data_IF_099610759774
#
_entry.id   IF_099610759774
#
_cell.length_a   1.000
_cell.length_b   1.000
_cell.length_c   1.000
_cell.angle_alpha   90.00
_cell.angle_beta   90.00
_cell.angle_gamma   90.00
#
_symmetry.space_group_name_H-M   'P 1'
#
loop_
_entity.id
_entity.type
_entity.pdbx_description
1 polymer ?
#
# COMPACT_ATOMS: atom_id res chain seq x y z
N UNK A 1 -1.32 3.71 12.84
CA UNK A 1 -2.00 1.88 12.08
C UNK A 1 -3.18 1.92 11.54
N UNK A 2 -4.16 2.47 12.34
CA UNK A 2 -5.82 2.82 12.09
C UNK A 2 -5.90 3.89 10.83
N UNK A 3 -4.62 4.86 11.23
CA UNK A 3 -4.94 5.91 9.79
C UNK A 3 -4.64 5.23 8.17
N UNK A 4 -3.73 4.17 8.62
CA UNK A 4 -3.64 3.96 7.11
C UNK A 4 -4.90 2.36 6.92
N UNK A 5 -4.99 1.87 7.60
CA UNK A 5 -5.82 0.74 7.61
C UNK A 5 -7.19 1.49 6.99
N UNK A 6 -7.94 2.73 7.85
CA UNK A 6 -8.89 2.99 7.33
C UNK A 6 -9.01 3.34 5.90
N UNK A 7 -7.56 3.80 5.42
CA UNK A 7 -7.89 4.15 3.94
C UNK A 7 -7.90 2.60 2.69
N UNK A 8 -7.59 1.91 3.58
CA UNK A 8 -8.04 0.62 2.95
C UNK A 8 -9.44 -0.09 2.49
N UNK A 9 -9.50 -0.28 1.49
CA UNK A 9 -10.77 -0.95 0.82
C UNK A 9 -10.79 -2.86 1.19
N UNK A 10 -11.47 -3.04 2.08
CA UNK A 10 -10.87 -4.42 2.66
C UNK A 10 -12.22 -5.75 1.27
N UNK A 11 -11.85 -6.52 0.42
CA UNK A 11 -12.66 -8.04 0.40
C UNK A 11 -14.01 -7.04 -0.25
N UNK A 12 -14.03 -6.14 -0.83
CA UNK A 12 -15.07 -5.46 -1.33
C UNK A 12 -16.21 -6.16 -1.22
N UNK A 13 -16.07 -7.04 -2.22
CA UNK A 13 -17.59 -8.00 -2.25
C UNK A 13 -17.97 -8.96 -1.30
N UNK A 14 -17.62 -8.98 -0.01
CA UNK A 14 -17.86 -9.73 1.16
C UNK A 14 -18.58 -9.18 2.18
N UNK A 15 -19.37 -9.35 2.52
CA UNK A 15 -19.73 -8.68 3.88
C UNK A 15 -19.00 -7.80 4.79
N UNK A 16 -18.81 -8.88 5.46
CA UNK A 16 -17.77 -9.20 6.59
C UNK A 16 -16.32 -9.27 6.34
N UNK A 17 -15.95 -8.93 4.99
CA UNK A 17 -14.39 -9.62 4.60
C UNK A 17 -13.76 -8.36 5.33
N UNK A 18 -13.95 -6.89 6.40
CA UNK A 18 -12.58 -6.42 6.63
C UNK A 18 -12.27 -7.19 7.79
N UNK A 19 -10.90 -7.51 7.73
CA UNK A 19 -10.10 -8.17 8.87
C UNK A 19 -10.50 -7.58 10.25
N UNK A 20 -10.35 -8.58 10.91
CA UNK A 20 -10.91 -7.42 12.82
C UNK A 20 -9.63 -7.30 13.47
N UNK A 21 -9.40 -6.73 14.77
CA UNK A 21 -8.45 -6.11 14.91
C UNK A 21 -7.19 -6.96 14.89
N UNK A 22 -7.31 -8.35 15.33
CA UNK A 22 -5.94 -9.14 15.63
C UNK A 22 -5.95 -10.05 14.44
N UNK A 23 -6.17 -9.77 13.33
CA UNK A 23 -5.59 -10.03 12.41
C UNK A 23 -5.49 -8.62 10.91
N UNK A 24 -5.60 -7.68 11.62
CA UNK A 24 -4.59 -6.68 10.82
C UNK A 24 -2.98 -6.34 10.61
N UNK A 25 -3.14 -6.15 9.67
CA UNK A 25 -1.59 -5.86 9.00
C UNK A 25 -0.82 -5.44 10.47
N UNK A 26 0.33 -5.73 10.45
CA UNK A 26 0.88 -4.85 11.60
C UNK A 26 1.72 -4.00 11.16
N UNK A 27 2.05 -3.98 9.72
CA UNK A 27 3.19 -2.78 8.82
C UNK A 27 2.01 -2.57 7.71
N UNK A 28 2.64 -1.50 7.33
CA UNK A 28 2.23 -0.71 5.97
C UNK A 28 3.71 -0.07 4.68
N UNK A 29 3.70 -0.15 4.48
CA UNK A 29 4.51 0.27 2.97
C UNK A 29 4.41 0.81 1.93
N UNK A 30 3.89 2.25 1.80
CA UNK A 30 3.31 3.23 1.23
C UNK A 30 4.73 3.08 -0.09
N UNK A 31 3.85 2.89 -1.21
CA UNK A 31 5.03 2.65 -2.27
C UNK A 31 4.76 4.52 -3.24
N UNK A 32 5.44 5.11 -3.19
CA UNK A 32 5.61 6.58 -3.62
C UNK A 32 6.28 6.78 -5.06
N UNK A 33 5.47 7.49 -6.18
CA UNK A 33 6.06 7.83 -7.31
C UNK A 33 6.39 9.08 -7.22
N UNK A 34 7.65 9.80 -7.13
CA UNK A 34 8.31 10.68 -7.83
C UNK A 34 7.73 11.34 -9.20
N UNK A 35 7.08 11.53 -9.38
CA UNK A 35 6.54 12.34 -10.66
C UNK A 35 7.11 13.56 -11.51
N UNK A 36 8.19 14.12 -10.40
CA UNK A 36 9.34 15.02 -10.98
C UNK A 36 10.39 13.85 -11.77
N UNK A 37 10.07 12.84 -11.39
CA UNK A 37 11.35 11.73 -11.82
C UNK A 37 10.98 11.05 -13.12
N UNK A 38 9.97 10.49 -12.98
CA UNK A 38 8.77 9.43 -13.57
C UNK A 38 7.56 9.49 -13.57
N UNK A 39 7.14 9.82 -14.97
CA UNK A 39 5.20 10.27 -15.02
C UNK A 39 4.70 9.19 -15.60
N UNK A 40 5.34 7.75 -16.30
CA UNK A 40 4.65 7.10 -17.13
C UNK A 40 5.57 5.77 -17.21
N UNK A 41 5.33 4.45 -17.15
CA UNK A 41 6.07 2.95 -17.43
C UNK A 41 6.95 2.96 -15.77
N UNK A 42 6.23 3.54 -14.71
CA UNK A 42 7.31 3.04 -13.39
C UNK A 42 6.41 1.91 -12.55
N UNK A 43 5.48 1.49 -13.55
CA UNK A 43 4.79 0.13 -12.80
C UNK A 43 5.67 -0.91 -12.99
N UNK A 44 6.20 -1.29 -13.52
CA UNK A 44 7.77 -1.95 -13.48
C UNK A 44 8.31 -2.08 -12.85
N UNK A 45 8.83 -0.62 -12.56
CA UNK A 45 9.95 -0.69 -11.62
C UNK A 45 9.69 -0.75 -9.99
N UNK A 46 7.84 -0.68 -9.91
CA UNK A 46 7.04 -0.45 -8.81
C UNK A 46 7.31 -2.33 -8.83
N UNK A 47 6.48 -2.96 -9.37
CA UNK A 47 6.35 -4.39 -9.88
C UNK A 47 7.40 -5.27 -8.89
N UNK A 48 8.72 -4.47 -9.52
CA UNK A 48 10.35 -5.29 -9.40
C UNK A 48 10.32 -4.76 -8.06
N UNK A 49 9.88 -3.96 -7.47
CA UNK A 49 10.79 -3.36 -5.66
C UNK A 49 9.35 -4.09 -4.77
N UNK A 50 8.24 -4.12 -5.15
CA UNK A 50 7.45 -4.72 -4.10
C UNK A 50 7.22 -6.37 -4.34
N UNK A 51 7.71 -6.87 -5.49
CA UNK A 51 7.64 -8.67 -5.28
C UNK A 51 9.11 -8.66 -4.48
N UNK A 52 10.41 -7.86 -4.60
CA UNK A 52 11.50 -7.84 -3.73
C UNK A 52 11.33 -7.93 -2.26
N UNK A 53 10.47 -6.84 -2.19
CA UNK A 53 10.51 -6.89 -0.39
C UNK A 53 9.24 -7.89 0.03
N UNK A 54 7.97 -7.97 -0.86
CA UNK A 54 7.71 -9.25 -0.32
C UNK A 54 8.44 -11.29 -0.46
N UNK A 55 9.22 -11.01 -1.37
CA UNK A 55 9.80 -12.28 -1.33
C UNK A 55 11.32 -11.96 -0.14
N UNK A 56 11.90 -11.17 0.20
CA UNK A 56 12.49 -10.92 1.54
C UNK A 56 11.85 -11.00 2.96
N UNK A 57 10.38 -10.35 2.77
CA UNK A 57 9.56 -10.96 3.76
C UNK A 57 9.28 -12.10 4.17
N UNK A 58 8.72 -13.02 2.83
CA UNK A 58 8.77 -14.37 3.22
C UNK A 58 9.71 -15.34 3.69
N UNK A 59 11.19 -14.73 3.36
CA UNK A 59 12.26 -14.86 3.37
C UNK A 59 12.21 -15.17 5.46
N UNK A 60 12.38 -14.04 5.73
CA UNK A 60 12.46 -13.93 6.65
C UNK A 60 11.05 -14.02 7.59
N UNK A 61 9.75 -14.77 7.41
CA UNK A 61 8.84 -15.69 8.21
C UNK A 61 7.93 -14.43 8.42
N UNK A 62 7.75 -13.33 7.43
CA UNK A 62 6.98 -12.23 7.39
C UNK A 62 5.43 -12.22 6.50
N UNK A 63 4.74 -12.89 6.56
CA UNK A 63 3.38 -12.45 5.51
C UNK A 63 3.54 -11.14 5.47
N UNK A 64 3.05 -11.19 3.85
CA UNK A 64 2.53 -9.63 3.21
C UNK A 64 2.08 -9.55 1.83
N UNK A 65 1.18 -8.40 1.69
CA UNK A 65 0.48 -8.60 0.56
C UNK A 65 0.76 -7.04 -0.04
N UNK A 66 0.75 -7.08 -1.64
CA UNK A 66 0.76 -5.63 -2.62
C UNK A 66 -0.76 -5.44 -1.83
N UNK A 67 -1.71 -4.32 -1.73
CA UNK A 67 -2.63 -3.49 -1.73
C UNK A 67 -2.76 -2.48 -2.46
N UNK A 68 -3.78 -2.66 -3.42
CA UNK A 68 -3.77 -1.26 -4.47
C UNK A 68 -5.38 -0.36 -4.43
N UNK A 69 -6.05 -0.93 -3.77
CA UNK A 69 -7.13 -0.65 -2.80
C UNK A 69 -7.31 0.71 -1.76
N UNK A 70 -7.16 1.78 -2.23
CA UNK A 70 -6.12 3.07 -1.65
C UNK A 70 -7.31 4.22 -1.85
N UNK A 71 -7.67 4.74 -0.64
CA UNK A 71 -8.33 5.64 -0.76
C UNK A 71 -6.98 7.05 -0.83
N UNK A 72 -6.85 7.49 -1.96
CA UNK A 72 -5.56 7.40 -1.51
C UNK A 72 -5.37 9.63 -1.46
N UNK A 73 -6.38 9.77 -1.61
CA UNK A 73 -6.98 11.46 -1.39
C UNK A 73 -6.90 11.45 0.32
N UNK A 74 -7.29 10.55 1.00
CA UNK A 74 -7.65 11.08 2.34
C UNK A 74 -6.40 10.36 2.74
N UNK A 75 -5.35 9.02 2.31
CA UNK A 75 -4.37 8.96 2.82
C UNK A 75 -3.29 9.75 2.37
N UNK A 76 -3.36 10.71 1.16
CA UNK A 76 -2.53 11.89 1.31
C UNK A 76 -2.57 12.88 2.16
N UNK A 77 -4.14 13.72 2.50
CA UNK A 77 -4.51 14.18 3.60
C UNK A 77 -3.62 14.15 4.92
N UNK A 78 -3.60 12.57 5.51
CA UNK A 78 -3.42 11.93 6.47
C UNK A 78 -1.79 12.22 7.13
N UNK A 79 -1.31 11.51 5.91
CA UNK A 79 0.48 12.01 6.02
C UNK A 79 1.11 12.85 5.63
N UNK A 80 0.27 14.08 5.11
CA UNK A 80 0.88 15.01 4.64
C UNK A 80 1.91 15.34 3.09
N UNK A 81 0.82 14.39 2.35
CA UNK A 81 2.20 13.42 1.44
C UNK A 81 2.50 14.61 0.18
N UNK A 82 3.34 15.36 -0.39
CA UNK A 82 3.45 16.31 -1.25
C UNK A 82 2.75 15.83 -2.77
N UNK A 83 2.04 16.95 -3.33
CA UNK A 83 1.34 16.51 -4.59
C UNK A 83 2.57 15.59 -5.59
N UNK A 84 3.28 16.22 -5.53
CA UNK A 84 5.02 15.39 -6.38
C UNK A 84 4.70 14.40 -6.37
N UNK A 85 4.46 13.58 -5.26
CA UNK A 85 4.35 11.74 -5.08
C UNK A 85 2.81 11.20 -5.29
N UNK A 86 2.66 10.34 -6.54
CA UNK A 86 1.50 9.62 -6.70
C UNK A 86 1.49 8.63 -5.76
N UNK A 87 0.63 8.48 -5.09
CA UNK A 87 0.68 7.37 -4.16
C UNK A 87 -0.03 5.88 -5.35
N UNK A 88 0.93 4.40 -5.17
CA UNK A 88 0.84 3.57 -6.11
C UNK A 88 -0.22 2.74 -5.43
N UNK A 89 1.13 1.76 -4.60
CA UNK A 89 0.63 0.96 -3.71
C UNK A 89 0.93 0.93 -2.25
N UNK A 90 0.09 0.33 -1.54
CA UNK A 90 0.35 0.31 0.21
C UNK A 90 0.73 -1.56 0.59
#
# INVERSE_FOLDING_TARGET
>A
MDEVFGTLQWAGYISDGSPPPSQRPTAYIMVLINQEVKTKAFEHDVGMAVENIILTALEEGVGSCCFGSVERKELRKRFNIPKKYLINLV
#
